data_IF_071771628324
#
_entry.id   IF_071771628324
#
_cell.length_a   1.000
_cell.length_b   1.000
_cell.length_c   1.000
_cell.angle_alpha   90.00
_cell.angle_beta   90.00
_cell.angle_gamma   90.00
#
_symmetry.space_group_name_H-M   'P 1'
#
loop_
_entity.id
_entity.type
_entity.pdbx_description
1 polymer ?
#
# COMPACT_ATOMS: atom_id res chain seq x y z
N UNK A 1 -71.46 0.93 -0.72
CA UNK A 1 -70.70 1.09 0.24
C UNK A 1 -69.12 0.59 -0.29
N UNK A 2 -68.38 1.18 -0.90
CA UNK A 2 -67.21 0.99 -1.50
C UNK A 2 -65.96 1.55 -0.56
N UNK A 3 -65.18 0.63 0.29
CA UNK A 3 -64.11 0.38 1.29
C UNK A 3 -63.00 0.57 0.26
N UNK A 4 -62.15 1.90 0.03
CA UNK A 4 -61.20 1.85 -0.87
C UNK A 4 -59.97 1.65 0.20
N UNK A 5 -59.44 0.54 0.34
CA UNK A 5 -58.22 0.48 1.12
C UNK A 5 -56.89 1.11 0.33
N UNK A 6 -56.53 2.24 0.93
CA UNK A 6 -55.38 2.28 0.38
C UNK A 6 -54.24 2.16 1.04
N UNK A 7 -53.09 1.35 0.38
CA UNK A 7 -51.96 -0.06 0.77
C UNK A 7 -51.13 1.44 -0.06
N UNK A 8 -50.32 2.20 1.31
CA UNK A 8 -49.10 3.13 1.38
C UNK A 8 -47.87 2.22 1.03
N UNK A 9 -47.30 2.14 0.35
CA UNK A 9 -46.02 1.35 -0.04
C UNK A 9 -45.09 2.21 0.40
N UNK A 10 -44.49 2.21 1.28
CA UNK A 10 -43.37 2.67 1.41
C UNK A 10 -42.47 1.95 1.27
N UNK A 11 -41.55 3.08 0.09
CA UNK A 11 -40.49 2.37 -0.56
C UNK A 11 -39.36 2.86 0.30
N UNK A 12 -38.45 2.28 0.73
CA UNK A 12 -37.22 2.55 1.45
C UNK A 12 -36.27 2.87 0.37
N UNK A 13 -36.13 4.41 0.98
CA UNK A 13 -34.93 5.07 0.07
C UNK A 13 -33.89 5.07 0.13
N UNK A 14 -33.44 3.76 -0.47
CA UNK A 14 -32.11 3.27 -0.40
C UNK A 14 -31.06 4.01 -0.69
N UNK A 15 -30.59 5.10 0.00
CA UNK A 15 -29.91 6.13 0.37
C UNK A 15 -28.10 5.45 -0.70
N UNK A 16 -28.08 5.58 -1.74
CA UNK A 16 -26.63 5.53 -2.92
C UNK A 16 -25.68 5.80 -1.81
N UNK A 17 -25.16 5.20 -1.24
CA UNK A 17 -23.66 6.24 -0.47
C UNK A 17 -22.36 5.69 -1.63
N UNK A 18 -22.33 7.05 -1.86
CA UNK A 18 -21.85 8.07 -2.81
C UNK A 18 -20.23 7.09 -2.55
N UNK A 19 -19.34 6.34 -3.18
CA UNK A 19 -18.16 5.96 -3.17
C UNK A 19 -17.20 7.58 -3.02
N UNK A 20 -16.68 7.14 -1.50
CA UNK A 20 -16.13 8.37 -1.27
C UNK A 20 -14.49 8.79 -2.13
N UNK A 21 -14.40 9.76 -2.25
CA UNK A 21 -13.71 10.79 -3.37
C UNK A 21 -11.98 10.02 -3.01
N UNK A 22 -11.70 9.60 -2.22
CA UNK A 22 -10.37 9.10 -1.74
C UNK A 22 -10.33 7.77 -1.23
N UNK A 23 -11.02 6.90 -1.77
CA UNK A 23 -11.15 5.72 -1.32
C UNK A 23 -11.08 4.83 -2.58
N UNK A 24 -9.67 3.90 -3.06
CA UNK A 24 -9.25 3.42 -4.53
C UNK A 24 -9.27 2.04 -4.45
N UNK A 25 -9.56 1.19 -5.15
CA UNK A 25 -9.39 -0.26 -4.87
C UNK A 25 -8.15 -0.49 -5.04
N UNK A 26 -7.18 -1.44 -3.85
CA UNK A 26 -6.33 -2.05 -3.67
C UNK A 26 -5.31 -2.31 -5.49
N UNK A 27 -6.51 -3.65 -5.81
CA UNK A 27 -5.86 -4.19 -7.37
C UNK A 27 -5.91 -3.69 -8.37
N UNK A 28 -6.94 -1.94 -8.37
CA UNK A 28 -6.80 -1.60 -9.29
C UNK A 28 -5.46 -0.11 -9.70
N UNK A 29 -4.56 -0.28 -8.23
CA UNK A 29 -3.45 0.51 -7.91
C UNK A 29 -2.28 -0.34 -9.29
N UNK A 30 -1.62 0.82 -10.58
CA UNK A 30 -0.97 0.69 -11.32
C UNK A 30 0.00 0.30 -10.76
N UNK A 31 0.68 1.84 -10.24
CA UNK A 31 1.84 1.60 -9.43
C UNK A 31 1.95 2.71 -8.46
N UNK A 32 3.26 2.64 -7.67
CA UNK A 32 3.10 3.76 -6.37
C UNK A 32 4.39 4.40 -6.45
N UNK A 33 4.90 5.28 -6.72
CA UNK A 33 5.80 6.28 -6.64
C UNK A 33 6.16 6.72 -5.40
N UNK A 34 7.12 5.91 -3.95
CA UNK A 34 7.05 6.52 -2.96
C UNK A 34 8.17 7.64 -2.43
N UNK A 35 8.40 8.35 -1.78
CA UNK A 35 9.29 9.05 -1.93
C UNK A 35 9.65 8.99 -0.22
N UNK A 36 11.52 9.36 -0.23
CA UNK A 36 12.17 9.08 1.22
C UNK A 36 12.62 10.78 1.94
N UNK A 37 13.49 10.82 2.22
CA UNK A 37 13.67 11.89 2.83
C UNK A 37 12.11 12.21 4.30
N UNK A 38 12.00 11.78 4.91
CA UNK A 38 11.11 11.59 5.70
C UNK A 38 9.81 11.83 5.34
N UNK A 39 9.36 12.12 4.00
CA UNK A 39 8.08 11.94 3.36
C UNK A 39 6.91 11.20 3.77
N UNK A 40 5.71 11.20 4.22
CA UNK A 40 5.14 11.04 5.27
C UNK A 40 3.71 9.73 3.83
N UNK A 41 3.32 9.17 4.66
CA UNK A 41 1.74 8.92 4.26
C UNK A 41 0.23 9.62 4.56
N UNK A 42 -0.90 9.61 3.50
CA UNK A 42 -1.80 10.54 3.43
C UNK A 42 -2.40 9.51 4.93
N UNK A 43 -3.04 10.13 6.24
CA UNK A 43 -3.93 8.80 6.90
C UNK A 43 -4.99 9.78 7.23
N UNK A 44 -5.67 8.48 8.28
CA UNK A 44 -7.13 8.70 8.38
C UNK A 44 -7.39 7.79 9.83
N UNK A 45 -7.49 6.75 10.19
CA UNK A 45 -7.61 6.00 11.35
C UNK A 45 -5.98 5.36 11.85
N UNK A 46 -5.04 5.46 11.17
CA UNK A 46 -4.29 5.16 11.96
C UNK A 46 -3.29 6.60 12.17
N UNK A 47 -1.99 6.84 12.94
CA UNK A 47 -1.17 7.51 12.33
C UNK A 47 -0.49 7.34 11.09
N UNK A 48 -0.20 9.20 10.41
CA UNK A 48 1.13 8.92 9.45
C UNK A 48 1.75 8.69 9.34
N UNK A 49 2.52 7.49 8.57
CA UNK A 49 4.35 6.40 8.31
C UNK A 49 4.94 6.87 7.28
N UNK A 50 5.92 6.61 7.65
CA UNK A 50 7.17 7.44 6.54
C UNK A 50 6.11 6.63 5.15
N UNK A 51 6.69 6.92 4.06
CA UNK A 51 6.60 5.98 2.50
C UNK A 51 7.41 5.38 2.42
N UNK A 52 8.51 5.39 3.15
CA UNK A 52 9.72 4.93 2.79
C UNK A 52 10.44 4.30 4.15
N UNK A 53 10.40 2.88 4.69
CA UNK A 53 11.40 2.58 6.24
C UNK A 53 12.13 1.23 6.05
N UNK A 54 13.36 1.77 6.65
CA UNK A 54 14.30 0.95 6.26
C UNK A 54 14.37 -0.14 7.50
N UNK A 55 14.16 -1.06 7.33
CA UNK A 55 14.22 -2.48 8.38
C UNK A 55 15.50 -3.12 8.87
N UNK A 56 16.41 -2.79 8.32
CA UNK A 56 17.56 -3.65 7.87
C UNK A 56 18.45 -2.98 9.23
N UNK A 57 19.83 -3.38 9.65
CA UNK A 57 20.12 -2.96 10.99
C UNK A 57 20.64 -1.55 10.51
N UNK A 58 20.73 -0.42 11.87
CA UNK A 58 20.95 1.46 11.65
C UNK A 58 22.26 1.21 11.04
N UNK A 59 23.28 0.48 11.24
CA UNK A 59 24.65 1.16 10.00
C UNK A 59 24.23 1.34 8.57
N UNK A 60 23.52 0.04 8.24
CA UNK A 60 23.38 -0.35 7.02
C UNK A 60 22.59 0.52 6.01
N UNK A 61 21.00 0.65 7.13
CA UNK A 61 19.89 2.09 6.51
C UNK A 61 20.46 3.06 6.92
N UNK A 62 21.82 3.98 7.44
CA UNK A 62 22.08 4.43 6.97
C UNK A 62 23.49 5.12 5.70
N UNK A 63 24.07 3.91 5.01
CA UNK A 63 24.71 3.85 3.72
C UNK A 63 23.97 4.30 2.97
N UNK A 64 22.73 4.51 2.66
CA UNK A 64 21.64 4.76 1.47
C UNK A 64 20.15 5.21 2.00
N UNK A 65 19.90 6.70 1.76
CA UNK A 65 18.73 6.94 2.40
C UNK A 65 17.90 7.06 0.49
N UNK A 66 17.44 6.26 0.58
CA UNK A 66 16.46 5.95 -0.91
C UNK A 66 15.94 6.98 -0.90
N UNK A 67 15.84 7.83 -2.01
CA UNK A 67 15.14 8.93 -2.30
C UNK A 67 13.80 8.88 -3.04
N UNK A 68 13.71 7.86 -3.70
CA UNK A 68 12.58 7.79 -5.07
C UNK A 68 12.57 5.82 -4.80
N UNK A 69 11.42 4.94 -4.57
CA UNK A 69 11.09 3.68 -4.85
C UNK A 69 9.85 4.16 -5.70
N UNK A 70 9.95 2.78 -6.94
CA UNK A 70 9.11 2.43 -7.81
C UNK A 70 8.21 1.26 -7.49
N UNK A 71 6.94 1.10 -7.10
CA UNK A 71 6.71 -0.27 -7.22
C UNK A 71 5.52 -0.57 -7.91
N UNK A 72 5.90 -1.98 -8.65
CA UNK A 72 4.52 -1.85 -10.20
C UNK A 72 3.61 -3.07 -9.18
N UNK A 73 2.90 -3.00 -9.75
CA UNK A 73 1.75 -3.86 -9.29
C UNK A 73 1.42 -5.05 -10.36
N UNK A 74 2.12 -6.55 -9.69
CA UNK A 74 2.25 -7.87 -10.91
C UNK A 74 0.79 -8.32 -10.51
N UNK A 75 -0.18 -8.22 -10.27
CA UNK A 75 -1.32 -8.86 -9.97
C UNK A 75 -1.74 -9.25 -9.05
N UNK A 76 -2.41 -10.68 -9.06
CA UNK A 76 -3.00 -11.20 -7.19
C UNK A 76 -2.57 -12.09 -7.31
N UNK A 77 -1.73 -12.35 -6.21
CA UNK A 77 -1.27 -13.90 -6.03
C UNK A 77 -2.18 -14.71 -5.18
N UNK A 78 -2.17 -14.97 -3.62
CA UNK A 78 -3.47 -15.90 -3.67
C UNK A 78 -4.65 -15.76 -3.63
N UNK A 79 -5.11 -14.72 -3.73
CA UNK A 79 -6.05 -14.17 -3.73
C UNK A 79 -6.29 -12.71 -4.14
N UNK A 80 -7.46 -11.84 -4.70
CA UNK A 80 -8.01 -11.01 -5.35
C UNK A 80 -7.25 -9.40 -4.27
N UNK A 81 -7.29 -9.83 -3.25
CA UNK A 81 -6.36 -9.04 -2.03
C UNK A 81 -4.84 -9.08 -1.86
N UNK A 82 -4.08 -9.85 -2.21
CA UNK A 82 -3.19 -10.49 -2.48
C UNK A 82 -2.50 -9.96 -3.52
N UNK A 83 -1.92 -8.54 -3.64
CA UNK A 83 -1.42 -7.88 -4.95
C UNK A 83 0.21 -8.27 -4.31
N UNK A 84 0.88 -8.74 -5.69
CA UNK A 84 2.25 -8.80 -5.61
C UNK A 84 3.04 -7.94 -6.21
N UNK A 85 3.40 -7.15 -5.59
CA UNK A 85 4.39 -6.09 -5.75
C UNK A 85 6.03 -6.14 -5.92
N UNK A 86 5.89 -5.52 -7.58
CA UNK A 86 7.72 -5.49 -7.69
C UNK A 86 8.30 -4.02 -7.51
N UNK A 87 9.07 -3.85 -6.79
CA UNK A 87 9.53 -2.57 -6.41
C UNK A 87 11.57 -2.35 -6.55
N UNK A 88 11.62 -1.00 -7.17
CA UNK A 88 12.80 -0.71 -7.89
C UNK A 88 13.33 0.47 -7.18
N UNK A 89 14.70 0.54 -6.86
CA UNK A 89 15.05 1.98 -6.06
C UNK A 89 16.37 2.00 -6.69
N UNK A 90 17.09 3.25 -7.01
CA UNK A 90 18.72 4.06 -7.52
C UNK A 90 19.23 3.22 -5.79
N UNK A 91 20.44 2.35 -6.18
CA UNK A 91 20.92 1.84 -5.17
C UNK A 91 22.60 2.12 -5.42
N UNK A 92 23.82 2.57 -4.76
CA UNK A 92 25.19 2.07 -4.56
C UNK A 92 25.40 0.84 -4.97
N UNK A 93 26.42 0.82 -5.92
CA UNK A 93 26.69 -0.49 -6.51
C UNK A 93 27.16 -1.32 -4.94
N UNK A 94 27.25 -1.01 -3.93
CA UNK A 94 27.66 -1.32 -2.45
C UNK A 94 26.38 -2.51 -1.65
N UNK A 95 24.93 -2.09 -2.45
CA UNK A 95 23.86 -2.13 -1.91
C UNK A 95 22.82 -2.47 -2.68
N UNK A 96 21.98 -3.79 -2.09
CA UNK A 96 21.28 -4.49 -2.66
C UNK A 96 19.85 -4.33 -2.08
N UNK A 97 18.60 -3.88 -2.66
CA UNK A 97 17.37 -3.55 -2.35
C UNK A 97 16.94 -5.40 -1.95
N UNK A 98 17.02 -5.49 -0.75
CA UNK A 98 16.00 -6.94 -0.27
C UNK A 98 14.42 -7.05 -0.13
N UNK A 99 13.94 -7.50 0.65
CA UNK A 99 12.66 -7.89 0.78
C UNK A 99 11.72 -6.09 1.39
N UNK A 100 10.96 -6.12 -0.18
CA UNK A 100 9.78 -4.82 0.10
C UNK A 100 8.65 -5.40 0.41
N UNK A 101 7.99 -5.08 1.48
CA UNK A 101 6.65 -4.92 1.87
C UNK A 101 5.80 -3.58 1.26
N UNK A 102 4.53 -3.71 0.75
CA UNK A 102 3.84 -2.56 0.51
C UNK A 102 2.69 -2.77 1.42
N UNK A 103 2.91 -1.07 1.97
CA UNK A 103 1.18 -1.69 3.46
C UNK A 103 0.60 -0.29 3.24
N UNK A 104 -0.38 -0.52 2.98
CA UNK A 104 -1.43 0.83 2.65
C UNK A 104 -2.85 0.51 3.41
N UNK A 105 -3.08 2.01 4.16
CA UNK A 105 -4.31 1.76 4.98
C UNK A 105 -5.64 1.43 4.53
N UNK A 106 -6.06 0.38 4.66
CA UNK A 106 -7.74 -0.01 4.03
C UNK A 106 -8.39 1.44 4.39
N UNK A 107 -9.42 1.74 3.57
CA UNK A 107 -10.12 3.12 4.26
C UNK A 107 -11.02 2.63 5.22
N UNK A 108 -12.06 2.11 5.29
CA UNK A 108 -13.02 1.59 6.06
C UNK A 108 -12.54 0.71 7.21
N UNK A 109 -11.72 -0.31 7.15
CA UNK A 109 -11.34 -1.34 8.13
C UNK A 109 -9.66 -1.62 7.61
N UNK A 110 -9.26 -2.84 8.76
CA UNK A 110 -7.86 -2.78 8.11
C UNK A 110 -7.58 -4.52 6.90
N UNK A 111 -8.95 -4.86 6.84
CA UNK A 111 -9.58 -6.03 5.91
C UNK A 111 -10.24 -5.40 4.74
N UNK A 112 -10.27 -3.82 4.58
CA UNK A 112 -10.82 -3.11 3.67
C UNK A 112 -10.20 -3.57 1.76
N UNK A 113 -11.04 -3.74 1.10
CA UNK A 113 -9.96 -3.76 0.13
C UNK A 113 -9.87 -2.67 -0.28
N UNK A 114 -10.45 -1.65 -0.64
CA UNK A 114 -10.40 -0.32 -0.82
C UNK A 114 -9.27 0.28 0.42
N UNK A 115 -8.31 1.10 -0.11
CA UNK A 115 -7.25 2.11 0.82
C UNK A 115 -7.71 3.34 0.18
N UNK A 116 -6.95 3.48 0.94
CA UNK A 116 -7.02 5.36 1.43
C UNK A 116 -5.89 6.02 0.62
N UNK A 117 -6.13 6.61 -0.58
CA UNK A 117 -5.33 7.62 -1.79
C UNK A 117 -4.40 8.12 -1.13
N UNK A 118 -3.27 7.63 -1.15
CA UNK A 118 -2.01 8.37 -0.61
C UNK A 118 -1.57 7.52 0.45
N UNK A 119 -2.12 6.39 1.26
CA UNK A 119 -1.83 5.90 2.21
C UNK A 119 -0.73 4.66 1.99
N UNK A 120 -0.21 4.39 0.99
CA UNK A 120 0.43 3.50 0.78
C UNK A 120 2.41 3.91 1.07
N UNK A 121 2.61 3.20 2.24
CA UNK A 121 4.11 2.95 1.72
C UNK A 121 4.85 1.83 2.12
N UNK A 122 6.31 1.71 2.11
CA UNK A 122 7.29 0.62 2.05
C UNK A 122 8.03 0.54 2.53
N UNK A 123 8.13 -1.17 3.62
CA UNK A 123 9.25 -1.13 4.51
C UNK A 123 9.85 -2.35 3.46
N UNK A 124 11.43 -1.50 3.51
CA UNK A 124 12.53 -2.05 2.71
C UNK A 124 13.38 -2.82 3.69
N UNK A 125 14.40 -3.51 3.48
CA UNK A 125 15.57 -4.50 3.66
C UNK A 125 16.45 -3.92 2.32
N UNK A 126 17.75 -3.80 3.26
CA UNK A 126 19.44 -3.41 2.18
C UNK A 126 19.65 -4.88 2.66
N UNK A 127 20.27 -4.86 1.32
CA UNK A 127 21.75 -5.89 1.89
C UNK A 127 22.84 -5.75 0.93
N UNK A 128 24.04 -5.97 1.65
CA UNK A 128 24.87 -5.78 0.72
C UNK A 128 25.19 -6.79 -0.42
N UNK A 129 25.62 -6.23 -1.27
CA UNK A 129 26.23 -7.46 -2.65
C UNK A 129 26.65 -8.26 -1.96
N UNK A 130 25.82 -10.04 -2.26
CA UNK A 130 26.67 -10.99 -2.56
C UNK A 130 27.32 -11.28 -3.71
N UNK A 131 28.53 -11.28 -3.56
CA UNK A 131 29.83 -11.62 -4.87
C UNK A 131 29.25 -13.18 -5.19
N UNK A 132 28.32 -14.01 -4.58
CA UNK A 132 28.38 -15.26 -3.75
C UNK A 132 29.14 -15.29 -2.83
N UNK A 133 29.05 -15.12 -1.40
CA UNK A 133 29.52 -15.31 0.16
C UNK A 133 30.42 -16.78 -0.42
N UNK A 134 31.88 -16.29 0.13
CA UNK A 134 32.90 -16.79 -0.51
C UNK A 134 32.56 -18.37 -0.43
N UNK A 135 32.34 -18.60 -1.42
CA UNK A 135 31.81 -20.39 -1.47
C UNK A 135 30.66 -20.99 0.34
N UNK A 136 29.99 -20.74 0.35
CA UNK A 136 29.12 -21.26 1.45
C UNK A 136 29.97 -21.50 2.85
N UNK A 137 30.43 -20.35 3.55
CA UNK A 137 30.85 -20.98 5.04
C UNK A 137 30.11 -21.40 5.88
#
# INVERSE_FOLDING_TARGET
>A
MHLSLTLSLLLPLAAAASKPKNAILLSDVQSLTLRGNGALTTHRRAPAAPQLKCLSAKPLCDLSAIDVMRCTNQGAGYSSEDIQWSCVAQLPEELELGSTDVICEGYSSKDDPYVLKGSCGVEYRLALPDKGRAQVS
#
